data_IF_447829830338
#
_entry.id   IF_447829830338
#
_cell.length_a   1.000
_cell.length_b   1.000
_cell.length_c   1.000
_cell.angle_alpha   90.00
_cell.angle_beta   90.00
_cell.angle_gamma   90.00
#
_symmetry.space_group_name_H-M   'P 1'
#
loop_
_entity.id
_entity.type
_entity.pdbx_description
1 polymer ?
#
# COMPACT_ATOMS: atom_id res chain seq x y z
N UNK A 1 -29.81 -1.53 -11.12
CA UNK A 1 -29.64 -1.66 -9.88
C UNK A 1 -30.55 -2.23 -9.30
N UNK A 2 -30.33 -3.72 -8.66
CA UNK A 2 -31.97 -3.99 -7.97
C UNK A 2 -31.40 -3.87 -6.63
N UNK A 3 -31.92 -2.90 -6.17
CA UNK A 3 -31.63 -1.99 -4.66
C UNK A 3 -32.92 -3.45 -4.27
N UNK A 4 -32.17 -4.50 -3.59
CA UNK A 4 -32.36 -5.09 -2.66
C UNK A 4 -33.04 -4.72 -0.93
N UNK A 5 -31.91 -3.91 -0.13
CA UNK A 5 -32.87 -3.40 0.78
C UNK A 5 -33.68 -2.09 0.88
N UNK A 6 -34.00 -1.88 2.42
CA UNK A 6 -35.42 -1.13 2.35
C UNK A 6 -34.81 0.34 2.66
N UNK A 7 -33.45 0.61 2.79
CA UNK A 7 -32.39 1.90 2.65
C UNK A 7 -31.51 1.96 1.92
N UNK A 8 -31.20 2.98 1.75
CA UNK A 8 -29.65 3.56 0.78
C UNK A 8 -29.00 4.79 1.40
N UNK A 9 -27.91 4.12 2.13
CA UNK A 9 -27.21 5.67 2.53
C UNK A 9 -26.00 5.84 2.24
N UNK A 10 -25.76 6.47 1.87
CA UNK A 10 -24.31 7.27 1.71
C UNK A 10 -23.48 7.43 2.60
N UNK A 11 -22.12 7.09 2.35
CA UNK A 11 -20.87 7.48 2.85
C UNK A 11 -20.02 8.00 2.27
N UNK A 12 -19.36 9.17 2.35
CA UNK A 12 -18.73 10.12 1.66
C UNK A 12 -19.40 11.02 0.82
N UNK A 13 -18.42 12.02 -0.21
CA UNK A 13 -17.03 11.97 -0.04
C UNK A 13 -16.26 12.37 0.82
N UNK A 14 -16.57 13.12 1.64
CA UNK A 14 -15.72 13.23 2.78
C UNK A 14 -16.80 12.60 4.08
N UNK A 15 -16.17 11.96 4.60
CA UNK A 15 -16.73 11.53 6.14
C UNK A 15 -16.01 11.36 7.20
N UNK A 16 -15.97 11.30 8.81
CA UNK A 16 -15.02 11.01 9.40
C UNK A 16 -14.53 9.63 9.29
N UNK A 17 -15.34 8.76 9.20
CA UNK A 17 -14.49 7.04 8.91
C UNK A 17 -13.47 7.17 7.87
N UNK A 18 -13.82 8.39 6.94
CA UNK A 18 -12.26 7.92 5.91
C UNK A 18 -11.90 9.13 5.88
N UNK A 19 -10.11 8.23 5.87
CA UNK A 19 -9.33 9.15 5.91
C UNK A 19 -8.54 10.34 4.89
N UNK A 20 -9.30 9.46 3.57
CA UNK A 20 -9.18 10.40 2.27
C UNK A 20 -10.43 10.74 1.54
N UNK A 21 -10.82 11.12 0.65
CA UNK A 21 -11.88 11.42 0.11
C UNK A 21 -12.51 10.19 -0.98
N UNK A 22 -13.46 9.39 -0.67
CA UNK A 22 -14.06 8.37 -0.99
C UNK A 22 -15.56 8.37 -1.16
N UNK A 23 -16.15 7.74 -1.75
CA UNK A 23 -17.75 7.29 -1.46
C UNK A 23 -18.14 6.21 -1.60
N UNK A 24 -19.27 5.81 -0.62
CA UNK A 24 -19.57 4.84 -0.22
C UNK A 24 -21.05 4.48 -1.08
N UNK A 25 -22.15 3.76 -1.26
CA UNK A 25 -23.21 3.63 -1.20
C UNK A 25 -23.46 2.18 -0.56
N UNK A 26 -24.58 2.07 0.48
CA UNK A 26 -24.75 0.95 1.70
C UNK A 26 -26.42 0.63 0.88
N UNK A 27 -26.58 -0.33 0.77
CA UNK A 27 -28.34 -0.52 1.25
C UNK A 27 -28.36 -1.75 1.64
N UNK A 28 -29.31 -1.38 3.03
CA UNK A 28 -29.27 -1.93 4.16
C UNK A 28 -30.61 -2.43 4.43
N UNK A 29 -30.96 -3.23 5.34
CA UNK A 29 -32.18 -3.81 5.50
C UNK A 29 -32.01 -4.15 7.02
N UNK A 30 -33.07 -3.10 7.74
CA UNK A 30 -32.68 -2.64 9.41
C UNK A 30 -31.15 -2.18 9.23
N UNK A 31 -30.36 -3.09 10.14
CA UNK A 31 -28.59 -2.62 11.05
C UNK A 31 -27.90 -3.56 9.73
N UNK A 32 -28.58 -4.56 8.76
CA UNK A 32 -27.71 -5.46 8.04
C UNK A 32 -27.45 -4.58 6.99
N UNK A 33 -25.78 -5.06 6.12
CA UNK A 33 -25.47 -3.97 4.89
C UNK A 33 -26.06 -5.56 4.08
N UNK A 34 -26.85 -5.59 3.00
CA UNK A 34 -27.11 -5.73 2.44
C UNK A 34 -26.31 -6.16 0.88
N UNK A 35 -26.22 -4.73 0.35
CA UNK A 35 -24.81 -4.39 -0.60
C UNK A 35 -24.00 -3.27 -0.50
N UNK A 36 -23.33 -3.07 -1.01
CA UNK A 36 -22.19 -1.99 -1.08
C UNK A 36 -21.85 -1.61 -2.45
N UNK A 37 -21.65 -0.14 -3.00
CA UNK A 37 -21.04 0.01 -3.71
C UNK A 37 -19.99 1.30 -3.94
N UNK A 38 -19.04 1.23 -4.32
CA UNK A 38 -18.05 1.90 -4.51
C UNK A 38 -17.52 2.80 -5.53
N UNK A 39 -17.21 3.82 -5.45
CA UNK A 39 -16.97 5.21 -6.80
C UNK A 39 -15.75 5.78 -6.29
N UNK A 40 -14.48 5.36 -6.89
CA UNK A 40 -13.18 5.41 -6.97
C UNK A 40 -13.34 6.75 -7.76
N UNK A 41 -12.19 7.97 -7.68
CA UNK A 41 -11.93 9.04 -8.29
C UNK A 41 -11.75 10.37 -7.35
N UNK A 42 -12.19 10.79 -6.93
CA UNK A 42 -11.97 11.84 -5.54
C UNK A 42 -10.73 12.65 -5.34
N UNK A 43 -9.50 11.39 -5.49
CA UNK A 43 -8.40 11.94 -5.22
C UNK A 43 -7.55 11.52 -6.46
N UNK A 44 -8.04 11.65 -7.76
CA UNK A 44 -7.13 11.78 -9.01
C UNK A 44 -6.70 12.63 -9.17
N UNK A 45 -5.24 12.69 -9.59
CA UNK A 45 -4.41 13.88 -9.80
C UNK A 45 -3.90 13.79 -11.04
N UNK A 46 -3.95 13.51 -12.14
CA UNK A 46 -3.25 12.80 -13.24
C UNK A 46 -2.37 12.49 -13.21
N UNK A 47 -1.73 11.94 -12.45
CA UNK A 47 -0.06 11.87 -11.85
C UNK A 47 0.54 10.70 -13.15
N UNK A 48 -0.01 9.70 -13.74
CA UNK A 48 0.32 8.94 -14.54
C UNK A 48 0.54 9.64 -15.96
N UNK A 49 -0.59 10.52 -16.40
CA UNK A 49 -0.21 11.67 -17.33
C UNK A 49 0.70 12.72 -17.56
N UNK A 50 0.74 13.10 -15.83
CA UNK A 50 2.48 13.67 -15.60
C UNK A 50 3.57 13.57 -15.83
N UNK A 51 3.89 12.18 -15.80
CA UNK A 51 5.14 11.09 -15.53
C UNK A 51 5.20 11.07 -17.63
N UNK A 52 4.06 11.32 -18.20
CA UNK A 52 4.49 10.83 -19.86
C UNK A 52 5.35 12.72 -20.41
N UNK A 53 5.19 13.73 -19.46
CA UNK A 53 5.04 15.09 -20.03
C UNK A 53 6.73 15.67 -19.20
N UNK A 54 7.38 14.45 -18.59
CA UNK A 54 8.28 14.92 -17.42
C UNK A 54 9.47 14.26 -17.80
N UNK A 55 10.69 14.14 -17.63
CA UNK A 55 11.86 13.46 -17.82
C UNK A 55 11.65 12.61 -16.99
N UNK A 56 12.02 11.59 -16.68
CA UNK A 56 12.37 10.14 -15.41
C UNK A 56 12.87 10.72 -14.28
N UNK A 57 13.89 11.42 -14.23
CA UNK A 57 13.92 12.00 -12.99
C UNK A 57 13.07 12.73 -11.89
N UNK A 58 12.28 13.41 -12.93
CA UNK A 58 11.38 14.36 -12.47
C UNK A 58 10.09 13.70 -12.22
N UNK A 59 9.58 12.37 -13.19
CA UNK A 59 8.99 11.43 -12.64
C UNK A 59 9.19 10.96 -11.34
N UNK A 60 10.23 10.10 -11.00
CA UNK A 60 10.49 9.56 -9.88
C UNK A 60 10.16 10.51 -8.75
N UNK A 61 9.95 12.20 -8.72
CA UNK A 61 9.49 12.89 -7.40
C UNK A 61 7.73 12.90 -7.91
N UNK A 62 7.61 12.52 -8.84
CA UNK A 62 6.03 12.87 -8.87
C UNK A 62 5.24 11.44 -8.34
N UNK A 63 5.69 10.75 -9.12
CA UNK A 63 5.38 9.09 -8.12
C UNK A 63 5.66 8.76 -7.25
N UNK A 64 6.74 9.38 -6.18
CA UNK A 64 7.17 9.26 -5.01
C UNK A 64 6.13 9.99 -4.30
N UNK A 65 5.49 11.05 -4.69
CA UNK A 65 4.14 11.67 -4.04
C UNK A 65 2.49 11.29 -4.65
N UNK A 66 2.25 9.92 -5.29
CA UNK A 66 1.03 9.59 -5.09
C UNK A 66 0.60 9.26 -3.43
N UNK A 67 1.13 8.99 -3.03
CA UNK A 67 1.03 8.79 -1.51
C UNK A 67 2.01 9.16 -0.48
N UNK A 68 1.75 9.78 1.13
CA UNK A 68 2.71 10.00 1.85
C UNK A 68 3.33 8.66 2.81
N UNK A 69 2.15 7.88 2.73
CA UNK A 69 2.51 6.28 3.78
C UNK A 69 3.20 5.45 3.07
N UNK A 70 3.34 5.30 1.67
CA UNK A 70 4.17 4.12 0.78
C UNK A 70 5.14 5.20 -0.33
N UNK A 71 5.40 6.28 0.03
CA UNK A 71 6.28 7.23 -0.88
C UNK A 71 7.67 6.54 -1.35
N UNK A 72 8.32 5.90 -0.60
CA UNK A 72 9.53 5.24 -0.94
C UNK A 72 8.75 3.75 -1.47
N UNK A 73 7.93 2.92 -1.71
CA UNK A 73 7.82 2.16 -2.08
C UNK A 73 7.72 2.68 -3.77
N UNK A 74 7.06 3.39 -4.39
CA UNK A 74 6.64 4.40 -5.20
C UNK A 74 7.39 4.63 -6.31
N UNK A 75 8.97 5.30 -5.72
CA UNK A 75 10.09 5.32 -5.55
C UNK A 75 11.08 4.56 -6.33
N UNK A 76 10.91 3.56 -5.54
CA UNK A 76 12.01 2.39 -5.72
C UNK A 76 11.25 1.50 -6.48
N UNK A 77 10.09 1.22 -7.09
CA UNK A 77 9.52 0.60 -7.87
C UNK A 77 9.53 1.02 -9.23
N UNK A 78 9.65 2.25 -9.23
CA UNK A 78 9.92 2.90 -10.46
C UNK A 78 11.65 3.23 -10.68
N UNK A 79 12.71 3.63 -9.93
CA UNK A 79 13.64 3.22 -10.21
C UNK A 79 13.89 1.74 -10.71
N UNK A 80 13.77 0.83 -10.00
CA UNK A 80 13.74 -0.64 -10.48
C UNK A 80 13.62 -0.73 -11.89
N UNK A 81 12.39 -0.37 -12.54
CA UNK A 81 11.87 -0.64 -13.22
C UNK A 81 12.80 -0.15 -14.80
N UNK A 82 13.14 1.44 -14.32
CA UNK A 82 13.83 2.39 -15.24
C UNK A 82 15.33 2.02 -15.20
N UNK A 83 16.05 1.12 -14.04
CA UNK A 83 17.24 0.23 -13.93
C UNK A 83 17.67 -0.62 -14.85
N UNK A 84 15.84 -1.72 -14.94
CA UNK A 84 15.72 -3.34 -15.51
C UNK A 84 16.13 -2.37 -17.32
N UNK A 85 14.98 -1.34 -17.51
CA UNK A 85 14.94 -0.52 -19.07
C UNK A 85 16.52 -0.15 -19.68
N UNK A 86 17.42 -0.48 -18.58
CA UNK A 86 19.11 0.66 -18.94
C UNK A 86 19.47 -0.68 -18.80
N UNK A 87 19.64 -1.96 -18.29
CA UNK A 87 20.53 -2.64 -17.84
C UNK A 87 21.65 -2.41 -16.63
N UNK A 88 21.20 -1.58 -16.04
CA UNK A 88 22.19 -0.88 -15.00
C UNK A 88 22.49 -1.96 -14.08
N UNK A 89 23.55 -1.98 -13.52
CA UNK A 89 24.01 -2.90 -12.24
C UNK A 89 23.73 -2.11 -10.88
N UNK A 90 22.70 -2.11 -10.28
CA UNK A 90 22.90 -1.24 -8.94
C UNK A 90 23.32 -1.73 -7.58
N UNK A 91 24.13 -0.69 -7.28
CA UNK A 91 25.51 -1.05 -6.33
C UNK A 91 24.50 -2.04 -4.80
N UNK A 92 25.17 -3.43 -4.50
CA UNK A 92 24.65 -3.78 -3.66
C UNK A 92 24.27 -3.11 -1.85
N UNK A 93 25.11 -2.13 -1.95
CA UNK A 93 24.84 -1.17 -0.69
C UNK A 93 23.63 -0.63 -0.90
N UNK A 94 23.40 0.11 -2.15
CA UNK A 94 22.27 1.29 -2.31
C UNK A 94 20.92 0.08 -2.18
N UNK A 95 20.71 -1.15 -2.71
CA UNK A 95 19.67 -2.54 -2.71
C UNK A 95 19.54 -2.44 -0.56
N UNK A 96 20.59 -2.91 -0.43
CA UNK A 96 20.41 -3.01 1.83
C UNK A 96 20.01 -1.66 1.89
N UNK A 97 20.25 -0.28 1.53
CA UNK A 97 19.59 0.96 2.09
C UNK A 97 18.13 0.90 1.90
N UNK A 98 17.68 1.28 0.54
CA UNK A 98 16.53 0.87 -0.09
C UNK A 98 15.60 -0.63 0.67
N UNK A 99 16.10 -1.54 0.92
CA UNK A 99 15.41 -2.59 1.95
C UNK A 99 14.89 -2.20 3.37
N UNK A 100 16.25 -1.30 4.04
CA UNK A 100 16.20 -0.92 5.24
C UNK A 100 15.15 0.57 5.26
N UNK A 101 15.20 1.13 4.50
CA UNK A 101 13.94 2.64 3.95
C UNK A 101 12.74 1.78 4.01
N UNK A 102 12.07 0.90 3.00
CA UNK A 102 11.49 0.35 2.61
C UNK A 102 10.31 -0.50 4.28
N UNK A 103 11.83 -1.37 4.69
CA UNK A 103 10.81 -1.56 5.90
C UNK A 103 10.90 -0.73 7.24
N UNK A 104 11.29 -0.03 7.21
CA UNK A 104 10.91 1.29 7.90
C UNK A 104 9.32 2.04 7.65
N UNK A 105 9.48 2.06 6.38
CA UNK A 105 8.14 2.61 5.57
C UNK A 105 7.28 1.68 6.17
N UNK A 106 7.25 1.06 6.15
CA UNK A 106 6.45 -0.93 6.25
C UNK A 106 5.70 -0.46 7.88
N UNK A 107 6.87 -0.56 9.04
CA UNK A 107 6.50 -0.69 10.38
C UNK A 107 5.77 1.13 10.57
N UNK A 108 6.37 2.18 10.33
CA UNK A 108 5.18 3.11 10.31
C UNK A 108 4.37 3.08 10.03
N UNK A 109 3.94 2.33 8.88
CA UNK A 109 2.51 2.15 7.95
C UNK A 109 1.38 1.50 8.68
N UNK A 110 1.98 0.36 9.22
CA UNK A 110 1.18 -0.16 10.06
C UNK A 110 1.44 -0.14 11.43
N UNK A 111 1.89 0.44 11.98
CA UNK A 111 1.55 1.44 13.72
C UNK A 111 0.08 2.60 13.42
N UNK A 112 0.70 3.27 11.85
CA UNK A 112 -0.53 4.35 11.80
C UNK A 112 -2.06 3.63 11.65
N UNK A 113 -2.08 2.30 10.63
CA UNK A 113 -3.31 1.48 10.70
C UNK A 113 -3.62 1.26 11.99
N UNK A 114 -2.58 0.69 12.74
CA UNK A 114 -3.16 -0.18 14.01
C UNK A 114 -4.14 0.93 14.94
N UNK A 115 -3.15 2.45 14.94
CA UNK A 115 -4.11 3.52 15.94
C UNK A 115 -5.57 3.75 15.02
N UNK A 116 -5.33 4.08 13.63
CA UNK A 116 -6.82 3.94 13.31
C UNK A 116 -7.65 3.25 13.53
N UNK A 117 -7.37 1.70 13.44
CA UNK A 117 -8.02 0.68 13.24
C UNK A 117 -8.25 0.75 14.77
N UNK A 118 -7.78 0.93 15.96
CA UNK A 118 -8.23 1.01 17.34
C UNK A 118 -9.03 1.90 17.42
N UNK A 119 -8.81 3.17 16.45
CA UNK A 119 -10.40 4.27 17.10
C UNK A 119 -11.27 3.88 16.26
N UNK A 120 -11.51 3.23 15.26
CA UNK A 120 -12.91 3.28 14.42
C UNK A 120 -13.72 1.97 15.41
N UNK A 121 -12.80 1.39 16.57
CA UNK A 121 -13.40 0.61 17.29
C UNK A 121 -14.23 1.05 18.71
N UNK A 122 -13.54 2.44 18.79
CA UNK A 122 -13.58 3.34 20.12
C UNK A 122 -12.21 2.73 20.78
N UNK A 123 -11.37 2.66 20.85
CA UNK A 123 -10.01 2.26 21.51
C UNK A 123 -9.05 3.23 21.62
N UNK A 124 -9.39 4.41 21.50
CA UNK A 124 -8.84 5.75 21.93
C UNK A 124 -7.48 5.77 22.33
N UNK A 125 -7.22 5.38 23.64
CA UNK A 125 -6.04 5.38 24.27
C UNK A 125 -4.66 4.37 23.36
N UNK A 126 -5.35 3.52 22.69
CA UNK A 126 -4.53 2.16 22.01
C UNK A 126 -4.09 3.28 20.66
N UNK A 127 -5.03 3.54 20.30
CA UNK A 127 -4.63 5.40 19.14
C UNK A 127 -3.34 6.20 19.70
N UNK A 128 -3.87 6.82 20.61
CA UNK A 128 -2.86 7.87 21.36
C UNK A 128 -1.51 7.02 21.31
N UNK A 129 -1.34 6.02 21.62
CA UNK A 129 0.02 5.30 22.12
C UNK A 129 0.54 4.66 21.01
N UNK A 130 -0.24 3.82 20.28
CA UNK A 130 0.47 3.78 18.77
C UNK A 130 1.19 4.76 17.81
N UNK A 131 0.45 5.57 17.51
CA UNK A 131 0.87 7.18 17.43
C UNK A 131 2.38 7.78 17.97
N UNK A 132 1.80 8.11 18.98
CA UNK A 132 3.30 8.19 19.98
C UNK A 132 4.28 7.49 19.52
N UNK A 133 4.17 6.15 19.46
CA UNK A 133 5.55 5.91 19.61
C UNK A 133 5.79 5.55 17.92
N UNK A 134 4.95 5.58 17.14
CA UNK A 134 5.32 5.32 15.58
C UNK A 134 6.34 7.28 15.76
N UNK A 135 6.31 7.78 16.49
CA UNK A 135 7.30 8.69 16.01
C UNK A 135 8.44 8.68 16.23
N UNK A 136 8.96 7.28 16.95
CA UNK A 136 10.31 6.44 16.86
C UNK A 136 10.63 6.43 15.71
N UNK A 137 10.00 5.55 14.89
CA UNK A 137 9.99 5.53 13.45
C UNK A 137 10.45 6.53 12.79
N UNK A 138 9.24 7.68 12.60
CA UNK A 138 9.64 8.85 11.61
C UNK A 138 11.20 9.53 12.17
N UNK A 139 11.33 9.49 13.06
CA UNK A 139 12.81 10.34 13.33
C UNK A 139 13.92 9.36 12.81
N UNK A 140 13.71 7.89 12.77
CA UNK A 140 14.60 7.03 12.10
C UNK A 140 14.55 7.16 10.66
N UNK A 141 13.35 7.56 9.94
CA UNK A 141 13.14 7.93 9.34
C UNK A 141 13.97 9.30 8.53
N UNK A 142 14.00 10.03 8.92
CA UNK A 142 14.51 11.36 9.04
C UNK A 142 16.24 10.98 8.98
N UNK A 143 16.72 10.51 9.93
CA UNK A 143 18.11 10.23 10.51
C UNK A 143 18.57 9.35 9.22
N UNK A 144 17.71 8.43 8.48
CA UNK A 144 18.33 7.59 7.52
C UNK A 144 18.14 8.56 5.77
N UNK A 145 16.99 9.55 5.34
CA UNK A 145 16.71 10.26 4.84
C UNK A 145 16.89 11.56 4.53
N UNK A 146 16.85 12.07 5.61
CA UNK A 146 16.70 13.78 6.01
C UNK A 146 15.12 14.26 5.89
N UNK A 147 14.30 13.30 5.61
CA UNK A 147 13.12 13.79 5.75
C UNK A 147 12.03 12.52 6.48
N UNK A 148 10.96 13.16 7.16
CA UNK A 148 9.96 12.20 7.50
C UNK A 148 8.86 11.42 6.68
N UNK A 149 8.94 11.99 5.85
CA UNK A 149 7.59 11.62 4.77
C UNK A 149 8.19 12.23 3.39
N UNK A 150 7.75 11.56 2.04
CA UNK A 150 8.68 11.75 0.91
C UNK A 150 10.14 11.31 0.89
N UNK A 151 10.88 10.68 1.40
CA UNK A 151 12.30 10.86 1.49
C UNK A 151 13.11 11.07 0.86
N UNK A 152 12.77 11.02 -0.41
CA UNK A 152 13.57 11.41 -1.62
C UNK A 152 15.21 10.57 -1.51
N UNK A 153 14.87 9.34 -0.93
CA UNK A 153 16.52 8.53 -0.98
C UNK A 153 16.41 8.22 -2.14
N UNK A 154 15.49 7.38 -3.21
CA UNK A 154 15.82 6.81 -4.35
C UNK A 154 16.42 8.01 -5.13
N UNK A 155 17.37 7.00 -6.16
CA UNK A 155 17.38 7.99 -7.58
C UNK A 155 17.94 6.53 -8.62
N UNK A 156 17.31 6.76 -9.74
CA UNK A 156 18.06 5.95 -10.57
C UNK A 156 19.78 5.61 -10.69
N UNK A 157 19.79 3.82 -10.32
CA UNK A 157 20.94 3.82 -10.13
C UNK A 157 21.76 3.46 -9.09
N UNK A 158 20.38 3.86 -7.64
CA UNK A 158 21.22 3.80 -6.92
C UNK A 158 20.55 4.48 -5.41
N UNK A 159 21.01 5.20 -4.52
CA UNK A 159 20.28 5.94 -3.33
C UNK A 159 21.27 7.59 -3.30
N UNK A 160 20.76 8.22 -2.28
CA UNK A 160 21.27 9.49 -2.37
C UNK A 160 21.96 9.99 -0.89
N UNK A 161 21.75 8.94 -0.56
CA UNK A 161 22.87 9.46 1.14
C UNK A 161 23.06 8.04 1.31
N UNK A 162 24.47 7.68 2.03
CA UNK A 162 24.67 6.62 2.67
C UNK A 162 24.40 6.63 4.41
N UNK A 163 24.39 4.96 4.93
CA UNK A 163 24.21 4.78 6.24
C UNK A 163 25.70 5.10 6.96
N UNK A 164 25.94 5.51 7.80
CA UNK A 164 26.91 5.53 8.66
C UNK A 164 27.05 4.63 9.68
N UNK A 165 27.95 3.91 10.46
CA UNK A 165 27.31 3.07 11.02
C UNK A 165 26.77 3.53 12.54
N UNK A 166 27.66 4.50 12.94
CA UNK A 166 26.56 5.47 13.86
C UNK A 166 25.03 5.57 13.67
N UNK A 167 24.90 5.83 12.58
CA UNK A 167 23.65 6.27 12.00
C UNK A 167 22.35 4.41 12.30
N UNK A 168 23.21 3.56 11.64
CA UNK A 168 22.93 2.15 11.73
C UNK A 168 23.09 1.29 12.75
N UNK A 169 23.90 1.81 14.50
CA UNK A 169 23.45 1.88 15.68
C UNK A 169 22.28 2.48 16.28
N UNK A 170 22.12 3.83 15.84
CA UNK A 170 20.63 4.55 16.25
C UNK A 170 19.66 3.67 16.19
N UNK A 171 19.34 3.29 14.78
CA UNK A 171 18.29 2.66 13.90
C UNK A 171 17.89 0.74 14.40
N UNK A 172 19.22 0.15 14.99
CA UNK A 172 18.86 -0.87 15.64
C UNK A 172 18.55 -0.46 17.19
N UNK A 173 18.66 0.24 17.77
CA UNK A 173 18.14 0.79 19.44
C UNK A 173 17.09 0.89 19.13
N UNK A 174 16.25 2.02 18.23
CA UNK A 174 15.00 2.50 18.30
C UNK A 174 14.38 1.23 17.45
N UNK A 175 14.94 0.88 16.70
CA UNK A 175 13.90 -0.59 15.98
C UNK A 175 13.93 -1.61 17.24
N UNK A 176 14.41 -2.06 18.41
CA UNK A 176 14.64 -2.77 19.15
C UNK A 176 13.23 -2.28 20.50
N UNK A 177 13.26 -0.67 20.68
CA UNK A 177 12.27 -0.44 21.58
C UNK A 177 10.62 -0.17 20.53
N UNK A 178 10.87 -0.39 19.38
CA UNK A 178 9.61 -0.35 18.27
C UNK A 178 9.06 -1.80 18.80
N UNK A 179 10.06 -2.68 18.50
CA UNK A 179 9.64 -4.45 19.14
C UNK A 179 8.99 -4.58 20.34
N UNK A 180 9.56 -4.08 21.08
CA UNK A 180 8.74 -4.00 22.57
C UNK A 180 7.53 -3.59 22.80
N UNK A 181 7.45 -2.71 21.98
CA UNK A 181 6.13 -1.80 22.21
C UNK A 181 4.95 -2.70 21.34
N UNK A 182 5.30 -2.97 20.17
CA UNK A 182 4.36 -4.11 19.11
C UNK A 182 4.18 -4.86 20.07
N UNK A 183 4.88 -5.78 20.96
CA UNK A 183 4.89 -7.26 21.35
C UNK A 183 3.70 -6.00 23.01
N UNK A 184 3.96 -5.50 23.40
CA UNK A 184 2.76 -4.90 24.48
C UNK A 184 1.82 -4.76 23.79
N UNK A 185 1.90 -4.03 22.32
CA UNK A 185 0.21 -3.83 22.09
C UNK A 185 -0.19 -4.74 21.88
N UNK A 186 0.14 -5.97 21.25
CA UNK A 186 -0.25 -7.68 20.78
C UNK A 186 -1.27 -8.11 22.48
N UNK A 187 -0.29 -8.20 22.99
CA UNK A 187 -0.65 -8.48 24.62
C UNK A 187 -1.98 -8.24 25.08
N UNK A 188 -1.69 -6.40 25.32
CA UNK A 188 -3.31 -5.80 25.56
C UNK A 188 -4.58 -5.66 24.54
N UNK A 189 -3.72 -5.90 23.33
CA UNK A 189 -5.06 -5.57 22.20
C UNK A 189 -5.49 -7.31 22.43
N UNK A 190 -5.15 -8.22 22.11
CA UNK A 190 -5.44 -9.82 22.48
C UNK A 190 -6.72 -9.75 24.14
N UNK A 191 -6.38 -9.13 25.15
CA UNK A 191 -6.71 -9.37 25.74
C UNK A 191 -8.26 -8.36 25.95
N UNK A 192 -8.09 -7.56 25.71
CA UNK A 192 -8.65 -6.30 25.80
C UNK A 192 -10.31 -7.07 25.05
N UNK A 193 -11.47 -7.16 25.70
CA UNK A 193 -12.53 -8.06 25.51
C UNK A 193 -13.65 -6.99 24.30
N UNK A 194 -13.76 -5.36 24.40
CA UNK A 194 -14.18 -4.95 23.58
C UNK A 194 -13.88 -4.67 22.18
N UNK A 195 -12.44 -4.74 21.87
CA UNK A 195 -11.72 -5.14 20.95
C UNK A 195 -11.96 -6.34 20.38
N UNK A 196 -11.78 -7.59 20.96
CA UNK A 196 -11.96 -8.47 20.37
C UNK A 196 -13.13 -8.74 19.55
N UNK A 197 -14.40 -8.52 20.26
CA UNK A 197 -15.54 -8.58 20.19
C UNK A 197 -15.92 -7.91 18.34
N UNK A 198 -15.33 -6.60 18.75
CA UNK A 198 -14.94 -5.69 17.28
C UNK A 198 -14.13 -6.41 15.91
N UNK A 199 -13.33 -7.30 16.47
CA UNK A 199 -12.49 -7.56 15.13
C UNK A 199 -12.57 -9.02 14.89
N UNK A 200 -13.04 -9.88 16.00
CA UNK A 200 -12.88 -11.27 15.43
C UNK A 200 -14.49 -11.81 15.34
N UNK A 201 -14.09 -12.60 13.90
CA UNK A 201 -15.25 -12.80 13.46
C UNK A 201 -16.66 -11.93 12.75
N UNK A 202 -15.74 -10.63 12.60
CA UNK A 202 -16.13 -9.51 11.73
C UNK A 202 -15.20 -9.15 10.47
N UNK A 203 -15.95 -9.28 9.11
CA UNK A 203 -15.58 -8.60 7.84
C UNK A 203 -14.49 -10.28 7.35
N UNK A 204 -15.15 -11.15 7.81
CA UNK A 204 -14.82 -12.41 6.85
C UNK A 204 -14.83 -12.48 5.52
N UNK A 205 -13.86 -12.88 4.81
CA UNK A 205 -13.97 -13.28 3.24
C UNK A 205 -12.85 -14.24 3.45
N UNK A 206 -13.41 -15.68 2.85
CA UNK A 206 -12.65 -17.04 2.38
C UNK A 206 -11.46 -17.08 1.97
N UNK A 207 -10.58 -18.03 2.07
CA UNK A 207 -9.37 -18.00 1.17
C UNK A 207 -10.04 -18.40 -0.44
N UNK A 208 -10.48 -18.96 -0.69
CA UNK A 208 -11.41 -19.26 -2.30
C UNK A 208 -11.90 -17.83 -2.78
N UNK A 209 -12.77 -17.39 -2.15
CA UNK A 209 -12.59 -15.60 -2.55
C UNK A 209 -11.95 -15.06 -2.95
N UNK A 210 -10.99 -15.09 -1.55
CA UNK A 210 -9.64 -13.64 -1.27
C UNK A 210 -8.79 -14.29 -2.78
N UNK A 211 -8.76 -15.58 -2.88
CA UNK A 211 -8.22 -15.85 -4.14
C UNK A 211 -8.63 -15.54 -5.89
N UNK A 212 -10.00 -15.62 -6.04
CA UNK A 212 -10.89 -15.75 -7.22
C UNK A 212 -11.10 -14.12 -7.09
N UNK A 213 -10.48 -13.03 -6.51
CA UNK A 213 -10.66 -11.42 -6.48
C UNK A 213 -9.37 -11.35 -6.48
N UNK A 214 -8.15 -11.99 -6.21
CA UNK A 214 -6.80 -11.49 -6.86
C UNK A 214 -6.81 -10.16 -5.74
N UNK A 215 -7.10 -10.71 -4.12
CA UNK A 215 -6.58 -9.81 -3.00
C UNK A 215 -5.47 -9.86 -2.97
N UNK A 216 -4.56 -8.94 -2.55
CA UNK A 216 -3.24 -8.72 -1.93
C UNK A 216 -2.57 -8.05 -0.75
N UNK A 217 -1.96 -8.42 -0.58
CA UNK A 217 -0.85 -7.76 0.86
C UNK A 217 -1.79 -8.66 2.45
N UNK A 218 -1.29 -7.81 3.69
CA UNK A 218 -1.93 -8.33 4.27
C UNK A 218 -4.01 -8.42 4.53
N UNK A 219 -4.34 -8.05 3.23
CA UNK A 219 -6.21 -8.59 2.99
C UNK A 219 -5.75 -10.23 2.50
N UNK A 220 -4.66 -10.59 1.73
CA UNK A 220 -4.85 -11.95 1.51
C UNK A 220 -4.11 -13.09 2.00
N UNK A 221 -2.96 -12.35 3.26
CA UNK A 221 -2.02 -13.09 4.17
C UNK A 221 -3.52 -13.48 5.25
N UNK A 222 -4.10 -12.57 5.53
CA UNK A 222 -5.14 -12.73 6.66
C UNK A 222 -6.09 -13.77 6.12
N UNK A 223 -6.13 -14.03 5.34
CA UNK A 223 -6.96 -15.41 4.68
C UNK A 223 -6.16 -16.99 4.71
N UNK A 224 -4.70 -16.59 4.37
CA UNK A 224 -4.45 -17.65 4.61
C UNK A 224 -3.61 -18.04 3.40
N UNK A 225 -3.50 -16.66 2.17
CA UNK A 225 -2.81 -16.89 0.83
C UNK A 225 -1.58 -16.18 1.25
N UNK A 226 -0.48 -16.88 0.90
CA UNK A 226 0.86 -16.42 1.23
C UNK A 226 1.69 -15.96 0.17
N UNK A 227 0.98 -14.96 -0.43
CA UNK A 227 1.35 -13.97 -1.81
C UNK A 227 2.18 -12.52 -0.99
N UNK A 228 3.45 -12.75 -1.52
CA UNK A 228 4.18 -11.56 -1.25
C UNK A 228 5.67 -11.32 -2.07
N UNK A 229 5.49 -10.38 -2.72
CA UNK A 229 6.36 -9.67 -3.86
C UNK A 229 7.99 -10.39 -3.16
N UNK A 230 8.15 -9.90 -2.03
CA UNK A 230 9.39 -10.03 -1.67
C UNK A 230 9.72 -11.41 -1.71
N UNK A 231 9.15 -12.18 -1.48
CA UNK A 231 9.64 -13.79 -1.49
C UNK A 231 9.28 -14.21 -3.15
N UNK A 232 8.22 -13.97 -3.83
CA UNK A 232 8.06 -14.33 -5.17
C UNK A 232 8.54 -13.92 -6.30
N UNK A 233 8.90 -12.42 -6.12
CA UNK A 233 9.49 -12.20 -7.08
C UNK A 233 10.53 -10.89 -6.11
N UNK A 234 11.97 -11.35 -5.85
CA UNK A 234 12.57 -11.30 -4.96
C UNK A 234 13.54 -9.66 -5.70
N UNK A 235 13.31 -8.64 -5.34
CA UNK A 235 13.93 -7.07 -5.59
C UNK A 235 15.08 -7.07 -4.36
N UNK A 236 15.85 -5.18 -4.62
CA UNK A 236 16.45 -4.56 -3.35
C UNK A 236 17.30 -5.79 -3.08
N UNK A 237 17.30 -6.09 -1.48
CA UNK A 237 18.24 -7.00 -0.89
C UNK A 237 17.43 -8.14 -0.61
N UNK A 238 15.96 -8.50 -0.70
CA UNK A 238 15.32 -9.70 -0.17
C UNK A 238 15.74 -10.70 -0.67
N UNK A 239 16.30 -10.64 -1.97
CA UNK A 239 16.80 -12.53 -2.07
C UNK A 239 18.11 -12.83 -1.04
N UNK A 240 18.86 -12.08 -0.46
CA UNK A 240 19.97 -12.03 0.50
C UNK A 240 19.65 -12.24 1.96
N UNK A 241 18.14 -11.41 1.80
CA UNK A 241 17.75 -11.34 3.36
C UNK A 241 17.35 -12.78 4.32
N UNK A 242 17.33 -13.32 5.00
CA UNK A 242 15.88 -14.12 5.60
C UNK A 242 15.18 -13.47 6.06
N UNK A 243 13.94 -13.66 5.77
CA UNK A 243 12.18 -13.35 6.34
C UNK A 243 11.30 -14.66 5.51
N UNK A 244 10.43 -14.33 7.16
CA UNK A 244 8.99 -15.52 6.82
C UNK A 244 8.10 -14.39 6.25
N UNK A 245 7.18 -15.34 5.40
CA UNK A 245 5.64 -14.64 4.81
C UNK A 245 4.68 -14.80 5.96
N UNK A 246 4.78 -13.67 6.63
CA UNK A 246 3.53 -13.99 7.97
C UNK A 246 1.82 -14.00 7.40
N UNK A 247 1.45 -15.31 7.96
CA UNK A 247 0.16 -15.65 7.00
C UNK A 247 -1.18 -15.76 8.66
N UNK A 248 -2.11 -15.45 8.17
CA UNK A 248 -3.02 -16.05 9.59
C UNK A 248 -4.78 -17.06 8.34
N UNK A 249 -4.91 -17.82 8.96
CA UNK A 249 -5.79 -18.33 8.13
C UNK A 249 -7.44 -18.27 9.35
N UNK A 250 -7.21 -16.95 9.99
CA UNK A 250 -8.77 -16.27 10.22
C UNK A 250 -9.77 -15.91 9.39
N UNK A 251 -9.26 -15.47 8.27
CA UNK A 251 -10.43 -14.77 7.70
C UNK A 251 -10.45 -13.62 7.81
N UNK A 252 -10.81 -12.90 9.11
CA UNK A 252 -11.62 -11.77 9.29
C UNK A 252 -10.69 -10.29 10.10
N UNK A 253 -11.23 -9.42 10.52
CA UNK A 253 -10.56 -8.55 10.74
C UNK A 253 -9.04 -8.45 11.74
N UNK A 254 -9.23 -9.55 12.25
CA UNK A 254 -8.49 -9.90 13.67
C UNK A 254 -7.49 -11.01 13.14
N UNK A 255 -7.21 -11.60 11.80
CA UNK A 255 -6.70 -12.07 11.12
C UNK A 255 -5.39 -11.12 10.52
N UNK A 256 -6.36 -10.08 9.97
CA UNK A 256 -5.62 -9.01 9.41
C UNK A 256 -4.72 -8.30 9.97
N UNK A 257 -5.31 -8.05 11.57
CA UNK A 257 -4.60 -7.08 12.43
C UNK A 257 -2.83 -8.31 12.70
N UNK A 258 -3.59 -9.26 12.85
CA UNK A 258 -2.17 -10.30 13.67
C UNK A 258 -1.59 -10.34 12.66
N UNK A 259 -1.60 -10.43 10.99
CA UNK A 259 -0.66 -10.02 9.89
C UNK A 259 0.01 -8.62 10.39
N UNK A 260 -0.58 -7.76 9.97
CA UNK A 260 0.18 -6.50 10.67
C UNK A 260 1.64 -6.64 11.45
N UNK A 261 0.86 -7.12 12.45
CA UNK A 261 1.87 -7.03 13.78
C UNK A 261 2.67 -7.88 13.44
N UNK A 262 2.62 -9.01 13.10
CA UNK A 262 3.81 -10.20 12.53
C UNK A 262 4.47 -9.72 11.93
N UNK A 263 4.40 -8.48 10.94
CA UNK A 263 5.14 -8.23 9.46
C UNK A 263 6.10 -6.87 10.21
N UNK A 264 5.01 -5.94 11.25
CA UNK A 264 6.24 -5.10 12.21
C UNK A 264 7.15 -6.04 12.66
N UNK A 265 7.17 -7.13 13.34
CA UNK A 265 8.22 -8.39 13.84
C UNK A 265 9.21 -8.27 13.12
N UNK A 266 8.82 -8.84 11.77
CA UNK A 266 9.65 -9.24 11.03
C UNK A 266 10.51 -8.56 10.48
N UNK A 267 9.71 -6.74 9.66
CA UNK A 267 10.27 -5.95 9.46
C UNK A 267 11.57 -5.32 10.11
N UNK A 268 11.74 -5.57 11.73
CA UNK A 268 12.12 -5.34 12.73
C UNK A 268 13.63 -6.47 12.41
N UNK A 269 13.33 -7.43 12.33
CA UNK A 269 14.59 -8.46 11.87
C UNK A 269 15.05 -8.32 10.71
N UNK A 270 14.67 -8.01 9.61
CA UNK A 270 15.03 -7.63 8.20
C UNK A 270 15.98 -6.47 8.58
N UNK A 271 15.18 -5.26 9.00
CA UNK A 271 16.26 -4.25 9.42
C UNK A 271 17.74 -4.04 10.34
N UNK A 272 18.24 -5.09 10.97
CA UNK A 272 19.04 -5.52 12.38
C UNK A 272 19.53 -6.68 11.46
N UNK A 273 19.35 -7.71 10.43
CA UNK A 273 20.23 -8.33 9.64
C UNK A 273 20.67 -7.40 8.43
N UNK A 274 19.78 -6.39 7.93
CA UNK A 274 20.25 -5.17 7.05
C UNK A 274 20.95 -4.52 7.20
N UNK A 275 21.41 -4.24 8.47
CA UNK A 275 22.28 -3.57 9.02
C UNK A 275 23.52 -3.73 9.46
N UNK A 276 23.60 -4.70 9.91
CA UNK A 276 24.36 -5.83 10.86
C UNK A 276 25.53 -6.89 9.00
N UNK A 277 24.88 -6.65 8.29
CA UNK A 277 25.21 -6.97 6.77
C UNK A 277 25.54 -5.75 5.99
N UNK A 278 25.12 -4.61 5.98
CA UNK A 278 25.30 -3.83 5.11
C UNK A 278 26.74 -3.74 4.50
N UNK A 279 26.53 -4.47 2.99
CA UNK A 279 28.30 -4.00 2.28
C UNK A 279 28.84 -2.14 2.07
N UNK A 280 30.22 -2.55 1.93
CA UNK A 280 30.89 -1.94 1.60
C UNK A 280 30.52 -1.46 0.07
N UNK A 281 30.87 -0.11 0.18
CA UNK A 281 30.97 0.30 -1.61
C UNK A 281 30.90 1.46 -1.88
N UNK A 282 29.71 1.45 -3.39
CA UNK A 282 29.24 3.00 -3.58
C UNK A 282 27.74 2.76 -3.54
N UNK A 283 26.98 4.01 -3.53
CA UNK A 283 25.98 3.74 -2.96
C UNK A 283 24.90 4.17 -4.17
N UNK A 284 25.68 4.55 -5.24
CA UNK A 284 25.22 5.17 -7.12
C UNK A 284 25.75 4.40 -8.10
N UNK A 285 25.51 4.54 -9.11
CA UNK A 285 26.22 4.90 -10.42
C UNK A 285 25.49 5.63 -11.09
N UNK A 286 26.18 5.88 -12.03
CA UNK A 286 25.59 6.99 -13.03
C UNK A 286 24.95 6.05 -14.25
N UNK A 287 23.54 6.68 -14.15
CA UNK A 287 22.39 6.84 -14.82
C UNK A 287 23.07 7.84 -16.32
N UNK A 288 22.60 7.07 -17.71
CA UNK A 288 22.23 7.83 -18.66
C UNK A 288 20.95 9.10 -18.41
N UNK A 289 20.64 9.84 -18.97
CA UNK A 289 19.44 10.40 -19.44
C UNK A 289 18.43 9.95 -20.26
N UNK A 290 18.88 9.29 -21.21
CA UNK A 290 18.18 8.33 -22.31
C UNK A 290 18.13 7.27 -21.68
N UNK A 291 16.65 6.79 -21.65
CA UNK A 291 16.19 5.34 -21.22
C UNK A 291 16.21 4.48 -22.79
N UNK A 292 16.47 3.63 -22.87
CA UNK A 292 16.41 2.47 -24.22
C UNK A 292 15.11 2.30 -24.46
N UNK A 293 14.56 1.76 -25.74
CA UNK A 293 13.40 1.94 -26.09
C UNK A 293 12.98 0.49 -25.88
N UNK A 294 11.79 0.11 -24.86
CA UNK A 294 11.44 -1.00 -24.52
C UNK A 294 10.40 -0.50 -23.33
N UNK A 295 9.37 -2.24 -22.84
CA UNK A 295 8.49 -1.83 -22.01
C UNK A 295 9.18 -2.69 -20.82
N UNK A 296 8.36 -2.11 -19.47
CA UNK A 296 8.90 -3.02 -18.14
C UNK A 296 7.85 -3.20 -17.16
N UNK A 297 7.71 -4.45 -16.54
CA UNK A 297 6.65 -4.34 -15.22
C UNK A 297 7.60 -4.59 -14.11
N UNK A 298 7.37 -3.60 -13.25
CA UNK A 298 8.20 -3.69 -11.92
C UNK A 298 7.17 -3.79 -10.80
N UNK A 299 7.40 -4.71 -9.91
CA UNK A 299 6.82 -4.85 -8.39
C UNK A 299 7.53 -5.12 -7.44
N UNK A 300 6.59 -4.20 -6.42
CA UNK A 300 7.18 -4.57 -5.32
C UNK A 300 6.45 -4.81 -3.88
N UNK A 301 6.29 -4.87 -3.08
CA UNK A 301 5.45 -5.61 -1.68
C UNK A 301 5.88 -3.91 -0.42
N UNK A 302 4.46 -3.22 -0.91
CA UNK A 302 4.25 -2.14 -0.07
C UNK A 302 3.44 -2.64 0.97
N UNK A 303 3.14 -1.93 2.14
CA UNK A 303 2.31 -2.39 3.26
C UNK A 303 1.06 -3.04 3.22
N UNK A 304 0.90 -2.70 2.01
CA UNK A 304 -0.90 -2.79 2.30
C UNK A 304 -1.25 -4.01 0.36
N UNK A 305 0.09 -4.26 -0.02
CA UNK A 305 0.55 -5.35 -0.59
C UNK A 305 0.96 -5.18 -2.08
N UNK A 306 0.87 -5.83 -2.95
CA UNK A 306 1.23 -5.87 -4.12
C UNK A 306 1.40 -4.30 -4.84
N UNK A 307 2.32 -3.23 -5.40
CA UNK A 307 2.43 -2.20 -6.34
C UNK A 307 3.23 -2.76 -7.54
N UNK A 308 2.75 -2.55 -8.94
CA UNK A 308 3.20 -2.90 -10.07
C UNK A 308 2.76 -1.37 -10.55
N UNK A 309 4.48 -0.82 -11.20
CA UNK A 309 4.38 0.00 -12.19
C UNK A 309 4.73 -1.27 -13.69
N UNK A 310 4.15 -0.47 -14.22
CA UNK A 310 4.49 -0.55 -16.03
C UNK A 310 4.84 0.87 -16.24
N UNK A 311 6.37 0.63 -17.11
CA UNK A 311 6.72 1.58 -17.68
C UNK A 311 7.42 0.91 -19.34
N UNK A 312 6.84 2.45 -20.46
CA UNK A 312 6.98 2.12 -21.83
C UNK A 312 7.84 3.69 -22.26
N UNK A 313 8.73 3.54 -22.21
CA UNK A 313 9.65 4.04 -23.12
C UNK A 313 10.37 3.97 -24.65
N UNK A 314 10.27 5.38 -24.79
CA UNK A 314 10.85 5.38 -26.57
C UNK A 314 11.87 5.99 -26.98
N UNK A 315 13.10 6.05 -26.15
CA UNK A 315 14.32 5.32 -26.58
C UNK A 315 14.99 7.52 -26.16
N UNK A 316 14.16 8.02 -25.78
CA UNK A 316 14.26 9.39 -25.28
C UNK A 316 14.27 9.51 -23.45
N UNK A 317 14.59 11.01 -23.03
CA UNK A 317 14.34 11.56 -21.71
C UNK A 317 13.13 11.14 -20.67
N UNK A 318 11.94 11.09 -21.58
CA UNK A 318 10.49 11.12 -21.26
C UNK A 318 9.86 9.64 -21.29
N UNK A 319 9.58 9.26 -20.21
CA UNK A 319 8.76 7.98 -20.61
C UNK A 319 7.14 8.31 -21.30
N UNK A 320 7.40 7.46 -22.42
CA UNK A 320 6.14 6.95 -23.24
C UNK A 320 4.50 7.07 -22.69
N UNK A 321 4.89 5.49 -21.79
CA UNK A 321 3.67 5.86 -20.57
C UNK A 321 4.48 5.18 -19.50
N UNK A 322 3.63 5.62 -18.53
CA UNK A 322 3.42 5.09 -16.87
C UNK A 322 2.36 4.89 -16.37
N UNK A 323 2.06 3.85 -15.96
CA UNK A 323 0.90 2.96 -15.20
C UNK A 323 1.44 2.28 -13.65
N UNK A 324 0.54 2.89 -12.83
CA UNK A 324 0.37 2.37 -11.46
C UNK A 324 -0.31 1.74 -10.74
N UNK A 325 -0.20 0.47 -10.57
CA UNK A 325 -1.35 -0.46 -9.95
C UNK A 325 -1.14 -0.65 -8.47
N UNK A 326 -1.58 -0.02 -7.54
CA UNK A 326 -1.73 -0.05 -6.41
C UNK A 326 -2.54 -0.83 -5.36
N UNK A 327 -1.88 -1.82 -4.19
CA UNK A 327 -2.86 -2.59 -3.87
C UNK A 327 -4.08 -2.48 -3.21
N UNK A 328 -4.59 -1.04 -2.94
CA UNK A 328 -6.26 -0.77 -2.29
C UNK A 328 -7.03 -0.79 -3.84
N UNK A 329 -6.23 -0.66 -4.95
CA UNK A 329 -7.20 -0.66 -5.89
C UNK A 329 -7.69 -2.51 -6.55
N UNK A 330 -6.51 -3.33 -6.02
CA UNK A 330 -7.20 -4.70 -6.14
C UNK A 330 -8.03 -5.62 -4.89
N UNK A 331 -7.80 -4.50 -3.56
CA UNK A 331 -8.46 -5.04 -2.53
C UNK A 331 -9.93 -3.93 -1.79
N UNK A 332 -10.05 -3.21 -3.26
CA UNK A 332 -11.37 -2.59 -3.39
C UNK A 332 -12.60 -3.46 -3.56
N UNK A 333 -12.38 -4.73 -4.30
CA UNK A 333 -13.79 -5.80 -4.48
C UNK A 333 -13.85 -6.58 -3.13
N UNK A 334 -12.62 -6.68 -2.54
CA UNK A 334 -13.24 -7.80 -1.92
C UNK A 334 -13.84 -7.18 -0.42
N UNK A 335 -13.85 -6.16 -0.42
CA UNK A 335 -14.34 -5.42 0.73
C UNK A 335 -16.57 -5.53 0.70
N UNK A 336 -16.58 -5.36 -0.65
CA UNK A 336 -17.88 -5.63 -1.07
C UNK A 336 -18.29 -6.92 0.06
N UNK A 337 -17.14 -8.12 -0.51
CA UNK A 337 -17.90 -9.28 -0.04
C UNK A 337 -17.86 -9.34 1.70
N UNK A 338 -17.02 -8.88 1.85
CA UNK A 338 -16.84 -8.36 3.25
C UNK A 338 -17.72 -7.52 4.47
N UNK A 339 -18.10 -6.57 3.60
CA UNK A 339 -19.33 -6.10 4.14
C UNK A 339 -20.81 -6.57 4.03
N UNK A 340 -20.97 -7.58 3.21
CA UNK A 340 -22.13 -8.33 3.17
C UNK A 340 -22.81 -8.66 4.65
N UNK A 341 -23.89 -9.24 5.09
CA UNK A 341 -24.82 -9.68 6.17
C UNK A 341 -24.19 -8.84 7.57
N UNK A 342 -23.12 -7.91 8.12
CA UNK A 342 -22.42 -7.43 8.69
C UNK A 342 -23.43 -5.86 9.20
N UNK A 343 -23.28 -5.56 10.33
CA UNK A 343 -24.49 -4.34 10.79
C UNK A 343 -23.19 -3.28 10.10
N UNK A 344 -23.80 -2.32 10.36
CA UNK A 344 -23.46 -0.55 10.11
C UNK A 344 -22.50 -0.38 10.65
N UNK A 345 -22.67 -0.57 11.84
CA UNK A 345 -21.78 -0.57 12.97
C UNK A 345 -20.10 -0.89 12.91
N UNK A 346 -20.17 -1.91 11.41
CA UNK A 346 -18.54 -2.77 11.85
C UNK A 346 -18.44 -2.35 10.15
N UNK A 347 -19.41 -1.56 9.57
CA UNK A 347 -18.29 -0.63 8.28
C UNK A 347 -16.94 0.11 8.31
N UNK A 348 -17.08 0.69 9.45
CA UNK A 348 -15.95 1.54 9.69
C UNK A 348 -14.38 0.57 10.03
N UNK A 349 -14.97 -0.56 10.62
CA UNK A 349 -13.40 -1.61 11.09
C UNK A 349 -13.38 -2.59 9.85
N UNK A 350 -14.32 -2.67 9.08
CA UNK A 350 -14.42 -3.37 7.81
C UNK A 350 -13.41 -3.12 7.06
N UNK A 351 -13.99 -1.75 6.42
CA UNK A 351 -13.21 -0.51 5.39
C UNK A 351 -11.91 -0.52 5.87
N UNK A 352 -11.53 -0.12 7.50
CA UNK A 352 -10.28 0.15 7.74
C UNK A 352 -9.49 -0.86 7.66
N UNK A 353 -9.90 -2.34 7.59
CA UNK A 353 -9.18 -3.77 7.30
C UNK A 353 -8.41 -3.92 6.86
N UNK A 354 -8.48 -3.37 5.29
CA UNK A 354 -8.01 -3.38 3.88
C UNK A 354 -6.87 -2.47 3.87
N UNK A 355 -7.06 -1.09 5.11
CA UNK A 355 -5.65 -0.40 4.67
C UNK A 355 -5.99 0.55 3.38
N UNK A 356 -6.79 0.94 3.25
CA UNK A 356 -7.31 1.67 1.89
C UNK A 356 -6.59 3.16 1.97
N UNK A 357 -5.62 3.29 0.35
CA UNK A 357 -5.31 4.80 0.14
C UNK A 357 -5.89 4.99 -1.36
N UNK A 358 -6.52 5.55 -1.02
CA UNK A 358 -7.73 5.86 -2.18
C UNK A 358 -6.90 7.20 -2.87
N UNK A 359 -5.88 7.86 -2.83
CA UNK A 359 -4.66 8.39 -3.41
C UNK A 359 -4.24 7.47 -4.27
N UNK A 360 -4.04 6.43 -4.22
CA UNK A 360 -2.81 5.43 -4.69
C UNK A 360 -4.16 4.80 -5.93
N UNK A 361 -5.97 4.59 -5.35
CA UNK A 361 -6.01 3.43 -5.96
C UNK A 361 -7.23 4.58 -6.93
N UNK A 362 -7.66 5.73 -6.91
CA UNK A 362 -7.91 6.47 -7.70
C UNK A 362 -7.90 6.35 -9.32
N UNK A 363 -8.48 6.50 -10.00
CA UNK A 363 -9.01 6.26 -11.37
C UNK A 363 -9.69 7.35 -12.20
N UNK A 364 -9.56 7.49 -13.49
CA UNK A 364 -10.07 8.30 -14.32
C UNK A 364 -9.99 7.72 -15.67
N UNK A 365 -10.79 7.24 -16.34
CA UNK A 365 -10.74 6.31 -17.41
C UNK A 365 -11.38 7.81 -18.81
N UNK A 366 -10.46 8.29 -19.73
CA UNK A 366 -11.11 9.25 -20.91
C UNK A 366 -10.77 7.97 -21.86
N UNK A 367 -12.16 7.89 -22.21
CA UNK A 367 -12.26 7.07 -23.92
C UNK A 367 -12.18 8.36 -25.39
N UNK A 368 -10.75 7.62 -25.73
CA UNK A 368 -10.70 8.43 -27.16
C UNK A 368 -11.05 6.98 -28.64
N UNK A 369 -11.61 7.68 -29.66
CA UNK A 369 -11.35 7.03 -30.72
C UNK A 369 -12.90 6.68 -31.20
N UNK A 370 -13.65 7.23 -30.59
CA UNK A 370 -14.95 7.21 -31.52
C UNK A 370 -15.61 8.93 -31.82
N UNK A 371 -16.46 9.03 -32.53
CA UNK A 371 -16.82 10.39 -33.52
C UNK A 371 -16.80 11.76 -32.07
N UNK A 372 -17.30 11.14 -31.43
CA UNK A 372 -17.00 12.29 -30.16
C UNK A 372 -16.58 11.99 -28.75
N UNK A 373 -15.26 12.17 -28.47
CA UNK A 373 -14.40 12.51 -27.80
C UNK A 373 -15.19 12.98 -26.19
N UNK A 374 -15.55 11.75 -25.43
CA UNK A 374 -16.44 12.15 -23.92
C UNK A 374 -15.93 11.73 -23.15
N UNK A 375 -15.84 12.99 -22.18
CA UNK A 375 -15.03 12.41 -20.67
C UNK A 375 -16.64 12.20 -20.23
N UNK A 376 -16.07 10.70 -19.62
CA UNK A 376 -17.23 9.73 -19.00
C UNK A 376 -17.08 9.97 -17.30
N UNK A 377 -17.92 10.36 -16.52
CA UNK A 377 -17.87 9.70 -15.52
C UNK A 377 -18.25 8.45 -14.86
N UNK A 378 -17.81 7.62 -14.12
CA UNK A 378 -17.96 6.04 -13.56
C UNK A 378 -19.46 5.63 -13.72
N UNK A 379 -20.66 6.47 -13.50
CA UNK A 379 -21.72 5.73 -13.77
C UNK A 379 -22.14 6.10 -15.24
N UNK A 380 -21.90 7.00 -16.10
CA UNK A 380 -22.02 7.00 -17.25
C UNK A 380 -20.97 5.90 -18.67
N UNK A 381 -20.34 5.43 -17.56
CA UNK A 381 -19.13 4.41 -18.40
C UNK A 381 -19.83 3.47 -17.99
N UNK A 382 -20.14 2.75 -16.70
CA UNK A 382 -21.07 1.62 -16.57
C UNK A 382 -21.85 1.66 -16.97
N UNK A 383 -22.83 2.28 -17.44
CA UNK A 383 -24.24 2.67 -18.40
C UNK A 383 -23.96 2.05 -19.62
N UNK A 384 -23.04 3.10 -20.16
CA UNK A 384 -22.05 3.07 -21.57
C UNK A 384 -22.04 1.48 -21.89
N UNK A 385 -21.19 0.67 -21.16
CA UNK A 385 -20.75 -0.61 -20.79
C UNK A 385 -22.30 -1.55 -20.97
N UNK A 386 -23.01 -1.36 -20.35
CA UNK A 386 -24.02 -2.39 -20.09
C UNK A 386 -25.60 -2.09 -21.05
N UNK A 387 -25.21 -0.90 -21.39
CA UNK A 387 -26.23 -0.83 -23.08
C UNK A 387 -25.30 -1.15 -24.36
N UNK A 388 -23.86 -1.41 -24.35
CA UNK A 388 -23.16 -2.54 -25.42
C UNK A 388 -23.28 -3.38 -25.74
N UNK A 389 -23.17 -3.91 -23.66
CA UNK A 389 -23.86 -5.90 -24.01
C UNK A 389 -24.94 -5.92 -24.35
N UNK A 390 -26.35 -5.37 -23.94
CA UNK A 390 -27.32 -5.42 -24.40
C UNK A 390 -27.68 -5.58 -25.55
N UNK A 391 -26.79 -4.10 -26.36
CA UNK A 391 -27.12 -4.38 -28.14
C UNK A 391 -26.06 -5.51 -28.95
N UNK A 392 -25.69 -6.03 -28.28
CA UNK A 392 -25.10 -7.53 -28.90
C UNK A 392 -25.58 -8.43 -28.85
#
# INVERSE_FOLDING_TARGET
MHHTGDITFPVGPQHPALKEPEFFSFDVDGEKVVSADIRLGYSHRGIEKGCEERTYIQALYLVERICGICSHSHATVFCQGVEELMGLEVPKRSLYIRTIVGELERIHSHLLWFGVAAHEVGYDTMFMYSWRDREIVMDLLELATGNRVNYSINTIGGVRRDLTKDQGQILKEGIGEIEKKVLYYMNVGIQEKTFMMRVKDVGVISKEVTEKLAACGPTARGSGVPLDARRDDPYAAYGEIPFEVVTSDKCDVLGRTLVRIGEVLESCKIIKYAIDNLPEGPIAVKAPRKVPEGEVFARYETPRGELVHYIKSNGTEKPERVKVRAPSLGNVMPVKYMLEGYNIADIPIILAAIDPCFSCADRMVRIEGTRNNREMNWQQLRAYGINWYKNK
#
